data_IF_980696993226
#
_entry.id   IF_980696993226
#
_cell.length_a   1.000
_cell.length_b   1.000
_cell.length_c   1.000
_cell.angle_alpha   90.00
_cell.angle_beta   90.00
_cell.angle_gamma   90.00
#
_symmetry.space_group_name_H-M   'P 1'
#
loop_
_entity.id
_entity.type
_entity.pdbx_description
1 polymer ?
#
# COMPACT_ATOMS: atom_id res chain seq x y z
N UNK A 1 -5.09 29.78 -2.98
CA UNK A 1 -4.89 28.82 -3.89
C UNK A 1 -5.24 27.66 -3.55
N UNK A 2 -5.78 26.64 -4.13
CA UNK A 2 -6.23 25.41 -3.86
C UNK A 2 -5.50 24.33 -3.97
N UNK A 3 -5.39 23.60 -3.31
CA UNK A 3 -4.28 22.59 -2.77
C UNK A 3 -3.91 21.93 -4.10
N UNK A 4 -5.37 21.61 -5.29
CA UNK A 4 -5.24 20.65 -6.31
C UNK A 4 -4.59 21.67 -7.41
N UNK A 5 -4.51 22.53 -7.19
CA UNK A 5 -3.59 23.92 -7.65
C UNK A 5 -2.09 23.31 -7.89
N UNK A 6 -1.61 22.82 -7.02
CA UNK A 6 0.03 22.76 -6.58
C UNK A 6 0.51 21.59 -7.54
N UNK A 7 1.47 22.41 -8.65
CA UNK A 7 1.72 21.83 -9.30
C UNK A 7 2.99 20.76 -8.72
N UNK A 8 2.60 19.00 -8.72
CA UNK A 8 3.85 18.01 -8.08
C UNK A 8 3.22 17.36 -7.37
N UNK A 9 2.01 17.89 -6.71
CA UNK A 9 1.49 17.72 -6.04
C UNK A 9 0.34 16.02 -6.22
N UNK A 10 0.35 14.88 -5.72
CA UNK A 10 -0.30 13.85 -6.70
C UNK A 10 -1.94 13.75 -6.10
N UNK A 11 -2.33 14.76 -6.89
CA UNK A 11 -3.68 15.59 -7.07
C UNK A 11 -4.74 14.25 -6.99
N UNK A 12 -4.38 13.35 -7.38
CA UNK A 12 -5.59 11.82 -7.25
C UNK A 12 -5.68 11.58 -6.08
N UNK A 13 -4.52 11.29 -4.95
CA UNK A 13 -4.53 11.13 -3.79
C UNK A 13 -5.05 12.22 -3.23
N UNK A 14 -5.78 13.20 -3.41
CA UNK A 14 -6.23 14.39 -2.48
C UNK A 14 -7.42 14.47 -3.05
N UNK A 15 -8.03 14.00 -3.84
CA UNK A 15 -9.12 14.27 -4.80
C UNK A 15 -9.98 12.68 -4.61
N UNK A 16 -9.64 11.67 -4.54
CA UNK A 16 -10.26 10.50 -4.35
C UNK A 16 -9.47 9.47 -3.63
N UNK A 17 -8.38 9.46 -3.38
CA UNK A 17 -7.59 8.85 -2.09
C UNK A 17 -8.15 9.35 -0.97
N UNK A 18 -7.38 10.33 -0.54
CA UNK A 18 -7.88 10.43 0.94
C UNK A 18 -9.23 11.11 1.47
N UNK A 19 -9.95 11.03 0.57
CA UNK A 19 -11.86 11.64 1.40
C UNK A 19 -12.31 10.73 1.26
N UNK A 20 -12.09 9.42 0.31
CA UNK A 20 -12.91 8.06 0.90
C UNK A 20 -12.09 7.08 1.29
N UNK A 21 -10.60 7.05 2.27
CA UNK A 21 -10.22 6.14 2.49
C UNK A 21 -9.98 6.61 3.69
N UNK A 22 -10.15 5.86 4.64
CA UNK A 22 -9.51 6.32 6.66
C UNK A 22 -7.81 6.48 6.52
N UNK A 23 -7.62 6.55 7.48
CA UNK A 23 -5.56 6.86 7.57
C UNK A 23 -5.46 5.86 7.81
N UNK A 24 -6.40 4.74 8.28
CA UNK A 24 -5.31 3.28 8.71
C UNK A 24 -5.79 2.65 7.39
N UNK A 25 -6.86 2.56 6.34
CA UNK A 25 -7.13 2.02 5.19
C UNK A 25 -5.93 2.15 4.16
N UNK A 26 -5.76 3.00 4.59
CA UNK A 26 -4.46 3.49 3.46
C UNK A 26 -3.11 3.18 3.29
N UNK A 27 -2.80 3.46 5.08
CA UNK A 27 -1.72 1.84 5.69
C UNK A 27 -2.04 0.68 5.53
N UNK A 28 -2.50 0.76 5.46
CA UNK A 28 -2.49 -1.07 4.50
C UNK A 28 -2.64 -1.20 3.31
N UNK A 29 -2.87 -0.67 2.42
CA UNK A 29 -2.89 -0.93 0.87
C UNK A 29 -1.83 -0.28 0.58
N UNK A 30 -1.20 0.86 1.40
CA UNK A 30 0.49 1.22 1.17
C UNK A 30 1.44 0.08 1.63
N UNK A 31 1.24 -1.27 1.91
CA UNK A 31 1.86 -2.02 2.38
C UNK A 31 1.69 -3.78 1.47
N UNK A 32 2.86 -3.86 0.45
CA UNK A 32 2.07 -4.74 -0.29
C UNK A 32 1.89 -6.19 0.63
N UNK A 33 2.79 -6.51 1.65
CA UNK A 33 2.40 -7.25 2.84
C UNK A 33 1.20 -7.34 3.85
N UNK A 34 1.25 -6.03 4.26
CA UNK A 34 0.02 -6.44 4.82
C UNK A 34 -1.56 -6.19 4.51
N UNK A 35 -1.16 -5.23 3.09
CA UNK A 35 -2.78 -5.51 1.93
C UNK A 35 -2.75 -7.25 2.31
N UNK A 36 -1.97 -8.07 2.23
CA UNK A 36 -2.46 -9.37 1.33
C UNK A 36 -2.68 -9.70 3.08
N UNK A 37 -2.00 -10.02 4.07
CA UNK A 37 -2.49 -10.73 5.22
C UNK A 37 -3.99 -9.79 5.51
N UNK A 38 -4.03 -8.64 5.42
CA UNK A 38 -5.96 -8.03 5.33
C UNK A 38 -6.84 -8.88 4.17
N UNK A 39 -6.42 -9.00 3.06
CA UNK A 39 -7.29 -9.66 2.01
C UNK A 39 -7.60 -11.37 2.70
N UNK A 40 -5.98 -11.87 3.14
CA UNK A 40 -6.27 -13.68 3.42
C UNK A 40 -7.22 -13.56 4.90
N UNK A 41 -7.36 -12.34 5.62
CA UNK A 41 -7.87 -12.37 7.04
C UNK A 41 -10.14 -12.55 6.52
N UNK A 42 -9.71 -11.73 5.27
CA UNK A 42 -11.12 -11.41 5.08
C UNK A 42 -11.36 -12.50 4.40
N UNK A 43 -10.91 -13.37 4.00
CA UNK A 43 -11.63 -14.56 3.35
C UNK A 43 -11.23 -14.40 1.52
N UNK A 44 -10.36 -13.43 1.29
CA UNK A 44 -10.14 -13.03 0.22
C UNK A 44 -8.99 -14.11 -0.80
N UNK A 45 -9.31 -14.42 -1.76
CA UNK A 45 -7.78 -15.55 -2.28
C UNK A 45 -6.79 -13.96 -2.70
N UNK A 46 -5.82 -14.88 -1.76
CA UNK A 46 -4.20 -13.79 -2.80
C UNK A 46 -3.17 -14.94 -3.03
N UNK A 47 -2.63 -14.59 -3.96
CA UNK A 47 -0.90 -15.23 -4.57
C UNK A 47 -0.46 -15.87 -2.84
N UNK A 48 0.24 -16.61 -2.93
CA UNK A 48 1.43 -17.50 -1.91
C UNK A 48 2.82 -15.87 -1.55
N UNK A 49 3.21 -15.76 -0.67
CA UNK A 49 4.47 -15.05 -0.53
C UNK A 49 5.02 -16.17 -0.57
N UNK A 50 6.16 -16.02 -1.19
CA UNK A 50 6.99 -17.08 -1.40
C UNK A 50 8.45 -16.75 -0.42
N UNK A 51 9.08 -15.39 -0.78
CA UNK A 51 10.13 -15.17 0.23
C UNK A 51 9.89 -13.55 0.71
N UNK A 52 10.11 -13.02 1.71
CA UNK A 52 10.03 -12.03 2.39
C UNK A 52 11.55 -11.12 2.33
N UNK A 53 12.27 -10.69 0.96
CA UNK A 53 13.78 -9.84 1.60
C UNK A 53 13.74 -8.65 2.13
N UNK A 54 14.11 -8.62 3.21
CA UNK A 54 14.44 -7.29 4.16
C UNK A 54 15.96 -6.94 4.55
N UNK A 55 16.64 -7.67 4.10
CA UNK A 55 18.12 -7.28 4.41
C UNK A 55 18.99 -8.11 3.14
N UNK A 56 20.18 -7.48 2.80
CA UNK A 56 21.17 -7.98 1.82
C UNK A 56 21.51 -9.14 1.41
N UNK A 57 21.85 -9.49 2.65
CA UNK A 57 22.08 -11.15 3.28
C UNK A 57 20.82 -11.94 2.98
N UNK A 58 19.49 -11.74 3.07
CA UNK A 58 18.69 -12.59 2.38
C UNK A 58 18.47 -12.15 0.96
N UNK A 59 18.82 -11.27 0.08
CA UNK A 59 18.51 -10.86 -1.19
C UNK A 59 19.88 -11.62 -2.01
N UNK A 60 21.41 -11.82 -1.11
CA UNK A 60 21.94 -12.34 -1.33
C UNK A 60 22.32 -14.19 -1.59
N UNK A 61 20.88 -14.74 -0.37
CA UNK A 61 20.34 -15.63 -0.77
C UNK A 61 19.23 -16.49 -1.10
N UNK A 62 18.61 -15.49 -1.99
CA UNK A 62 17.38 -15.53 -2.70
C UNK A 62 17.64 -15.82 -4.16
#
# INVERSE_FOLDING_TARGET
MKIRDVLGLNSRNHLYTSVYNSRIGKTIANSKLFTKKTLKQAKVRVPETFEIINSMEILEKF
#
